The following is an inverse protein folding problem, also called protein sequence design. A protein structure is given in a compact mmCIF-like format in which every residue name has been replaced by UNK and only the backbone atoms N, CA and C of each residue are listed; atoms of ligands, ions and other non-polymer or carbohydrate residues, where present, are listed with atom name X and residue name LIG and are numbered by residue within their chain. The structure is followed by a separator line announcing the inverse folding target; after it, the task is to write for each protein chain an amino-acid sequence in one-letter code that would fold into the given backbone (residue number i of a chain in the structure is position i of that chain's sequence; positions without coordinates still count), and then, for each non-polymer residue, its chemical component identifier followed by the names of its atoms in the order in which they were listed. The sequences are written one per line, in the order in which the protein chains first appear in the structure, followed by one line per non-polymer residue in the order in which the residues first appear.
data_IF_793235768491
#
_entry.id   IF_793235768491
#
_cell.length_a   1.000
_cell.length_b   1.000
_cell.length_c   1.000
_cell.angle_alpha   90.00
_cell.angle_beta   90.00
_cell.angle_gamma   90.00
#
_symmetry.space_group_name_H-M   'P 1'
#
loop_
_entity.id
_entity.type
_entity.pdbx_description
1 polymer ?
#
# COMPACT_ATOMS: atom_id res chain seq x y z
N UNK A 1 -10.02 5.48 -26.77
CA UNK A 1 -11.28 5.09 -27.35
C UNK A 1 -11.56 4.09 -28.27
N UNK A 2 -12.33 3.29 -27.64
CA UNK A 2 -12.92 2.35 -29.04
C UNK A 2 -14.00 1.41 -29.20
N UNK A 3 -14.14 2.09 -30.04
CA UNK A 3 -15.66 1.16 -30.60
C UNK A 3 -16.23 0.18 -29.66
N UNK A 4 -16.80 0.19 -29.00
CA UNK A 4 -17.66 -1.21 -27.97
C UNK A 4 -17.26 -0.80 -26.56
N UNK A 5 -15.84 -0.37 -26.38
CA UNK A 5 -15.83 -0.14 -25.04
C UNK A 5 -16.62 1.18 -24.10
N UNK A 6 -17.02 0.61 -23.30
CA UNK A 6 -17.68 1.75 -22.26
C UNK A 6 -16.86 1.37 -20.52
N UNK A 7 -17.00 2.53 -20.15
CA UNK A 7 -16.12 2.50 -18.69
C UNK A 7 -17.18 3.08 -18.18
N UNK A 8 -17.62 3.02 -16.80
CA UNK A 8 -18.54 3.32 -15.87
C UNK A 8 -17.20 3.70 -13.96
N UNK A 9 -17.28 4.33 -13.62
CA UNK A 9 -16.71 4.46 -12.44
C UNK A 9 -17.87 4.28 -11.46
N UNK A 10 -16.61 3.85 -10.55
CA UNK A 10 -17.29 3.13 -9.36
C UNK A 10 -16.88 4.02 -8.14
N UNK A 11 -18.30 4.25 -7.51
CA UNK A 11 -18.10 5.46 -6.19
C UNK A 11 -17.42 3.93 -4.93
N UNK A 12 -15.87 4.76 -4.61
CA UNK A 12 -15.12 3.88 -3.83
C UNK A 12 -15.14 4.90 -2.55
N UNK A 13 -14.40 4.44 -1.23
CA UNK A 13 -13.87 5.59 0.26
C UNK A 13 -13.12 6.59 -0.25
N UNK A 14 -11.66 6.06 -1.40
CA UNK A 14 -11.34 7.31 -2.16
C UNK A 14 -12.09 8.09 -3.65
N UNK A 15 -12.74 7.58 -3.67
CA UNK A 15 -13.47 8.57 -4.96
C UNK A 15 -13.52 7.74 -5.95
N UNK A 16 -13.47 8.19 -7.29
CA UNK A 16 -14.13 7.32 -8.60
C UNK A 16 -13.03 7.12 -8.85
N UNK A 17 -11.73 6.26 -8.40
CA UNK A 17 -10.13 5.62 -8.93
C UNK A 17 -10.56 4.24 -9.39
N UNK A 18 -11.60 3.75 -9.23
CA UNK A 18 -11.99 2.16 -10.14
C UNK A 18 -12.69 2.23 -10.93
N UNK A 19 -12.94 1.26 -11.88
CA UNK A 19 -13.70 1.40 -12.67
C UNK A 19 -14.31 0.26 -13.43
N UNK A 20 -15.73 -0.16 -13.81
CA UNK A 20 -16.01 -1.30 -14.69
C UNK A 20 -15.66 -0.96 -15.88
N UNK A 21 -15.08 -2.23 -16.62
CA UNK A 21 -14.91 -2.34 -18.16
C UNK A 21 -15.79 -2.83 -19.32
N UNK A 22 -16.64 -3.08 -19.83
CA UNK A 22 -17.41 -3.63 -20.45
C UNK A 22 -17.26 -3.49 -21.95
N UNK A 23 -17.28 -4.32 -22.42
CA UNK A 23 -16.48 -4.95 -24.28
C UNK A 23 -17.46 -5.37 -24.27
N UNK A 24 -18.03 -4.70 -25.95
CA UNK A 24 -19.22 -5.13 -26.62
C UNK A 24 -18.97 -4.99 -28.26
N UNK A 25 -18.83 -6.11 -28.86
CA UNK A 25 -18.27 -6.12 -29.96
C UNK A 25 -17.24 -4.97 -30.25
N UNK A 26 -16.37 -5.23 -29.56
CA UNK A 26 -15.21 -4.13 -29.62
C UNK A 26 -14.05 -5.08 -30.25
N UNK A 27 -13.35 -4.44 -31.67
CA UNK A 27 -12.48 -5.21 -32.35
C UNK A 27 -10.98 -5.01 -31.35
N UNK A 28 -10.49 -5.90 -31.23
CA UNK A 28 -8.73 -5.46 -30.83
C UNK A 28 -7.94 -6.13 -32.64
N UNK A 29 -7.34 -5.05 -33.16
CA UNK A 29 -6.30 -5.80 -33.49
C UNK A 29 -5.39 -6.94 -33.62
N UNK A 30 -4.91 -7.85 -34.50
CA UNK A 30 -4.11 -8.31 -34.16
C UNK A 30 -2.67 -8.03 -33.35
N UNK A 31 -2.22 -6.98 -34.17
CA UNK A 31 -1.04 -6.04 -33.69
C UNK A 31 -1.10 -5.92 -32.02
N UNK A 32 -2.44 -5.49 -31.67
CA UNK A 32 -2.31 -5.43 -30.09
C UNK A 32 -2.17 -6.48 -28.96
N UNK A 33 -2.01 -7.82 -29.57
CA UNK A 33 -1.91 -8.79 -28.87
C UNK A 33 -0.82 -8.86 -27.82
N UNK A 34 -0.67 -8.73 -26.98
CA UNK A 34 0.64 -8.43 -26.09
C UNK A 34 0.82 -10.50 -25.82
N UNK A 35 2.53 -10.43 -26.59
CA UNK A 35 3.22 -12.01 -26.36
C UNK A 35 2.29 -12.94 -26.95
N UNK A 36 1.97 -14.14 -26.35
CA UNK A 36 1.46 -15.11 -27.65
C UNK A 36 -0.28 -15.40 -27.62
N UNK A 37 -1.28 -15.86 -27.78
CA UNK A 37 -2.46 -16.24 -27.60
C UNK A 37 -2.62 -17.10 -26.86
N UNK A 38 -2.74 -17.40 -25.60
CA UNK A 38 -3.13 -18.62 -24.68
C UNK A 38 -2.34 -18.34 -23.56
N UNK A 39 -1.10 -17.46 -23.69
CA UNK A 39 -0.60 -17.42 -22.26
C UNK A 39 -0.30 -16.32 -21.60
N UNK A 40 -1.66 -15.28 -21.81
CA UNK A 40 -1.83 -14.13 -20.87
C UNK A 40 -1.69 -14.28 -19.79
N UNK A 41 -1.88 -15.40 -18.41
CA UNK A 41 -1.97 -15.94 -17.36
C UNK A 41 -0.83 -16.02 -17.01
N UNK A 42 0.21 -16.14 -17.80
CA UNK A 42 1.53 -16.70 -17.43
C UNK A 42 2.38 -15.05 -17.59
N UNK A 43 2.05 -14.15 -18.62
CA UNK A 43 2.50 -13.01 -18.70
C UNK A 43 1.91 -11.81 -17.00
N UNK A 44 0.47 -12.21 -16.57
CA UNK A 44 -0.03 -11.41 -15.82
C UNK A 44 0.73 -12.07 -14.95
N UNK A 45 1.33 -13.40 -14.35
CA UNK A 45 1.64 -13.77 -13.10
C UNK A 45 3.55 -13.10 -13.09
N UNK A 46 3.81 -13.02 -13.69
CA UNK A 46 5.63 -12.42 -14.06
C UNK A 46 5.19 -11.35 -13.57
N UNK A 47 4.22 -10.16 -14.12
CA UNK A 47 4.09 -8.58 -13.60
C UNK A 47 4.09 -8.74 -11.55
N UNK A 48 3.10 -9.76 -11.36
CA UNK A 48 2.62 -9.64 -10.16
C UNK A 48 3.53 -9.49 -8.74
N UNK A 49 4.46 -9.68 -8.89
CA UNK A 49 5.99 -9.90 -8.16
C UNK A 49 6.28 -8.15 -7.99
N UNK A 50 6.90 -7.88 -9.24
CA UNK A 50 7.05 -6.65 -9.25
C UNK A 50 5.95 -5.52 -8.70
N UNK A 51 4.85 -5.50 -9.28
CA UNK A 51 3.34 -4.84 -8.89
C UNK A 51 3.09 -5.08 -6.97
N UNK A 52 3.35 -6.18 -6.43
CA UNK A 52 3.56 -6.06 -5.42
C UNK A 52 4.44 -5.28 -4.54
N UNK A 53 5.67 -5.09 -5.31
CA UNK A 53 7.05 -4.77 -4.55
C UNK A 53 6.48 -2.99 -4.59
N UNK A 54 6.05 -2.56 -5.96
CA UNK A 54 5.62 -1.02 -5.85
C UNK A 54 5.01 -0.85 -4.98
N UNK A 55 3.88 -1.85 -4.95
CA UNK A 55 2.50 -1.44 -3.84
C UNK A 55 3.26 -1.33 -2.32
N UNK A 56 4.30 -2.04 -2.01
CA UNK A 56 4.93 -2.05 -0.67
C UNK A 56 5.51 -0.55 -0.27
N UNK A 57 6.37 0.20 -1.72
CA UNK A 57 7.06 1.31 -1.90
C UNK A 57 6.24 2.62 -1.71
N UNK A 58 5.20 2.12 -2.64
CA UNK A 58 4.17 3.36 -2.36
C UNK A 58 3.68 3.83 -0.54
N UNK A 59 3.35 2.45 -0.41
CA UNK A 59 2.46 2.43 0.95
C UNK A 59 3.60 2.71 2.36
N UNK A 60 5.10 2.18 1.82
CA UNK A 60 5.78 2.72 2.99
C UNK A 60 6.04 4.19 2.81
N UNK A 61 6.45 4.99 1.76
CA UNK A 61 6.49 6.28 1.50
C UNK A 61 4.68 6.78 2.01
N UNK A 62 3.54 6.60 2.05
CA UNK A 62 2.57 7.01 2.60
C UNK A 62 3.00 6.93 4.05
N UNK A 63 3.19 5.64 4.96
CA UNK A 63 3.57 5.55 6.26
C UNK A 63 3.84 7.03 7.14
N UNK A 64 5.59 7.17 5.98
CA UNK A 64 6.46 7.64 6.30
C UNK A 64 6.22 8.95 6.48
N UNK A 65 5.01 9.77 5.30
CA UNK A 65 4.30 10.77 5.58
C UNK A 65 3.45 11.02 6.79
N UNK A 66 2.58 9.85 6.53
CA UNK A 66 1.97 9.96 7.74
C UNK A 66 2.48 10.50 9.58
N UNK A 67 3.23 9.60 9.68
CA UNK A 67 4.22 9.80 10.72
C UNK A 67 4.68 11.03 11.13
N UNK A 68 5.71 11.62 9.84
CA UNK A 68 6.23 12.61 9.92
C UNK A 68 5.55 13.69 9.91
N UNK A 69 4.24 13.85 9.61
CA UNK A 69 3.14 15.19 10.03
C UNK A 69 2.47 14.85 11.68
N UNK A 70 2.29 13.32 11.86
CA UNK A 70 2.11 13.32 13.29
C UNK A 70 3.07 13.96 13.94
N UNK A 71 3.88 13.46 13.82
CA UNK A 71 5.35 13.45 14.63
C UNK A 71 5.35 15.07 14.52
N UNK A 72 5.25 15.86 13.61
CA UNK A 72 5.02 17.39 13.46
C UNK A 72 3.95 18.02 14.32
N UNK A 73 3.17 17.35 14.29
CA UNK A 73 1.71 17.41 15.47
C UNK A 73 2.18 17.66 16.71
N UNK A 74 2.44 16.37 17.26
CA UNK A 74 2.59 16.59 18.63
C UNK A 74 3.43 16.80 19.32
N UNK A 75 4.42 17.33 18.65
CA UNK A 75 5.45 18.91 19.06
C UNK A 75 4.95 20.07 19.30
N UNK A 76 4.43 20.32 18.24
CA UNK A 76 3.48 21.88 18.73
C UNK A 76 2.54 21.90 19.15
N UNK A 77 1.55 20.56 18.96
CA UNK A 77 0.59 21.14 19.71
C UNK A 77 0.58 21.32 21.58
N UNK A 78 0.37 21.85 22.11
CA UNK A 78 0.06 21.90 23.35
C UNK A 78 -1.16 21.81 24.18
N UNK A 79 -1.84 20.26 25.15
CA UNK A 79 -2.19 20.66 26.35
C UNK A 79 -2.10 20.38 27.80
N UNK A 80 -2.38 21.05 28.94
CA UNK A 80 -2.23 20.69 29.96
C UNK A 80 -1.18 21.11 30.18
N UNK A 81 -0.45 22.14 29.62
CA UNK A 81 0.13 23.48 29.82
C UNK A 81 1.81 22.74 29.11
N UNK A 82 1.90 21.49 28.20
CA UNK A 82 2.75 21.28 27.46
C UNK A 82 2.45 20.52 26.51
N UNK A 83 3.86 20.85 25.39
CA UNK A 83 3.22 19.64 23.93
C UNK A 83 2.76 18.08 24.40
N UNK A 84 2.13 17.90 23.21
CA UNK A 84 1.47 16.57 23.72
C UNK A 84 1.88 15.61 23.16
N UNK A 85 3.38 15.37 22.79
CA UNK A 85 4.23 14.58 22.55
C UNK A 85 5.10 13.93 23.91
N UNK A 86 4.95 15.02 24.67
CA UNK A 86 5.65 14.91 26.08
C UNK A 86 5.08 13.67 26.54
N UNK A 87 4.11 13.82 26.71
CA UNK A 87 2.96 12.53 27.48
C UNK A 87 3.47 11.30 27.19
N UNK A 88 3.92 10.09 28.48
CA UNK A 88 4.94 9.23 27.80
C UNK A 88 4.01 8.02 26.89
N UNK A 89 2.53 8.49 27.36
CA UNK A 89 1.50 7.14 26.57
C UNK A 89 1.39 7.40 24.62
N UNK A 90 1.97 8.83 24.19
CA UNK A 90 1.93 9.27 23.06
C UNK A 90 3.43 8.97 22.50
N UNK A 91 4.88 9.20 23.55
CA UNK A 91 5.91 8.85 22.94
C UNK A 91 6.08 7.20 22.90
N UNK A 92 5.68 6.60 23.39
CA UNK A 92 5.32 4.65 23.42
C UNK A 92 5.03 4.71 21.84
N UNK A 93 4.01 4.94 21.16
CA UNK A 93 2.80 5.09 20.57
C UNK A 93 3.87 5.57 18.96
N UNK A 94 4.75 6.72 19.31
CA UNK A 94 5.61 7.12 18.12
C UNK A 94 7.01 6.07 18.37
N UNK A 95 7.42 5.76 19.67
CA UNK A 95 8.53 4.78 19.78
C UNK A 95 8.22 3.50 18.86
N UNK A 96 7.26 2.65 18.85
CA UNK A 96 6.58 1.65 18.25
C UNK A 96 6.72 1.78 16.10
N UNK A 97 6.35 2.95 16.16
CA UNK A 97 5.43 3.17 14.90
C UNK A 97 6.73 3.80 13.78
N UNK A 98 8.05 3.98 14.92
CA UNK A 98 9.30 4.61 14.22
C UNK A 98 10.13 3.23 14.30
N UNK A 99 9.75 1.82 15.06
CA UNK A 99 10.74 0.48 14.80
C UNK A 99 10.11 -0.01 13.73
N UNK A 100 8.38 -0.01 13.74
CA UNK A 100 7.98 -0.56 12.62
C UNK A 100 7.88 -0.44 11.30
N UNK A 101 9.05 1.04 11.23
CA UNK A 101 9.04 1.66 10.30
C UNK A 101 10.43 1.67 9.44
N UNK A 102 10.82 1.46 10.21
CA UNK A 102 12.49 0.88 10.33
C UNK A 102 12.71 -0.52 9.82
N UNK A 103 11.95 -1.63 10.13
CA UNK A 103 11.81 -2.86 9.96
C UNK A 103 11.03 -3.01 8.44
N UNK A 104 10.05 -2.11 8.30
CA UNK A 104 9.43 -2.26 7.12
C UNK A 104 10.35 -1.77 6.04
N UNK A 105 11.33 -0.97 6.04
CA UNK A 105 12.45 -0.25 5.14
C UNK A 105 13.02 -1.14 5.10
N UNK A 106 13.85 -1.90 5.87
CA UNK A 106 14.71 -3.13 5.87
C UNK A 106 14.44 -3.95 4.83
N UNK A 107 13.13 -4.30 5.13
CA UNK A 107 12.70 -5.42 4.24
C UNK A 107 12.73 -5.09 3.15
N UNK A 108 11.98 -4.28 2.46
CA UNK A 108 11.46 -3.32 1.57
C UNK A 108 13.27 -3.45 0.71
N UNK A 109 14.11 -2.69 1.11
CA UNK A 109 15.21 -2.57 0.45
C UNK A 109 16.10 -3.98 0.58
N UNK A 110 16.12 -4.57 1.35
CA UNK A 110 16.47 -6.54 0.85
C UNK A 110 16.13 -7.29 0.22
N UNK A 111 14.58 -7.15 0.21
CA UNK A 111 13.76 -7.79 -0.97
C UNK A 111 14.35 -7.08 -2.64
N UNK A 112 14.04 -5.73 -2.47
CA UNK A 112 14.71 -5.15 -4.22
C UNK A 112 15.86 -5.45 -4.67
N UNK A 113 17.03 -5.12 -3.65
CA UNK A 113 18.64 -5.89 -4.27
C UNK A 113 18.61 -6.96 -4.62
N UNK A 114 17.73 -7.89 -3.62
CA UNK A 114 17.49 -9.79 -3.88
C UNK A 114 17.36 -9.52 -5.52
N UNK A 115 15.81 -8.94 -5.77
CA UNK A 115 15.96 -9.25 -6.86
C UNK A 115 16.45 -8.37 -8.27
N UNK A 116 17.06 -7.06 -7.73
CA UNK A 116 18.11 -6.56 -8.59
C UNK A 116 19.62 -7.25 -8.49
N UNK A 117 19.93 -8.43 -7.84
CA UNK A 117 21.15 -9.37 -8.20
C UNK A 117 20.97 -10.73 -8.94
N UNK A 118 19.16 -10.88 -8.83
CA UNK A 118 18.94 -12.15 -9.63
C UNK A 118 18.03 -12.27 -10.37
N UNK A 119 18.40 -10.94 -11.59
CA UNK A 119 16.95 -10.59 -12.52
C UNK A 119 15.97 -12.04 -13.20
N UNK A 120 15.47 -13.11 -13.12
CA UNK A 120 14.58 -13.95 -13.66
C UNK A 120 14.27 -14.93 -12.53
N UNK A 121 14.99 -14.51 -11.51
CA UNK A 121 14.11 -15.72 -10.01
C UNK A 121 12.70 -15.11 -9.52
N UNK A 122 11.59 -15.43 -9.38
CA UNK A 122 10.73 -15.35 -9.01
C UNK A 122 10.59 -14.79 -7.53
N UNK A 123 10.40 -14.11 -6.73
CA UNK A 123 10.43 -13.63 -5.40
C UNK A 123 8.87 -13.35 -4.92
N UNK A 124 8.42 -14.61 -4.71
CA UNK A 124 7.42 -14.62 -4.89
C UNK A 124 7.06 -14.62 -3.10
N UNK A 125 7.41 -14.92 -2.36
CA UNK A 125 7.41 -15.03 -0.96
C UNK A 125 7.41 -13.54 -0.54
N UNK A 126 8.67 -13.29 -1.11
CA UNK A 126 9.31 -12.02 -0.43
C UNK A 126 8.48 -10.64 -0.77
N UNK A 127 8.13 -10.90 -1.85
CA UNK A 127 7.43 -9.83 -2.50
C UNK A 127 6.02 -9.47 -1.80
N UNK A 128 5.55 -10.82 -1.50
CA UNK A 128 4.49 -11.07 -0.35
C UNK A 128 4.33 -10.65 0.99
N UNK A 129 5.62 -10.60 1.54
CA UNK A 129 6.09 -10.27 2.70
C UNK A 129 6.34 -8.88 2.48
N UNK A 130 7.11 -7.75 2.13
CA UNK A 130 7.30 -7.09 1.89
C UNK A 130 5.62 -6.14 1.24
N UNK A 131 4.62 -6.62 0.30
CA UNK A 131 3.46 -5.95 0.26
C UNK A 131 2.51 -5.97 1.85
N UNK A 132 2.66 -7.29 2.75
CA UNK A 132 1.90 -7.96 3.73
C UNK A 132 2.56 -6.58 4.54
N UNK A 133 3.49 -6.44 4.78
CA UNK A 133 4.09 -5.59 5.65
C UNK A 133 4.00 -4.03 5.69
N UNK A 134 4.21 -3.22 4.83
CA UNK A 134 4.09 -2.58 4.62
C UNK A 134 2.56 -1.62 4.57
N UNK A 135 2.00 -2.44 3.68
CA UNK A 135 0.50 -2.14 3.33
C UNK A 135 -0.10 -2.35 5.33
N UNK A 136 -0.39 -3.12 5.44
CA UNK A 136 -0.92 -3.36 7.24
C UNK A 136 -0.13 -2.44 7.76
N UNK A 137 1.57 -1.61 7.81
CA UNK A 137 1.57 -0.56 8.35
C UNK A 137 1.18 0.39 8.66
N UNK A 138 1.27 1.08 7.05
CA UNK A 138 0.59 2.23 6.31
C UNK A 138 -0.74 2.67 6.88
N UNK A 139 -1.77 1.74 7.02
CA UNK A 139 -3.03 1.62 7.26
C UNK A 139 -2.75 1.81 9.25
N UNK A 140 -2.00 1.26 10.15
CA UNK A 140 -1.61 1.51 11.27
C UNK A 140 -1.16 2.29 11.24
N UNK A 141 -0.03 3.56 10.72
CA UNK A 141 0.39 4.49 11.31
C UNK A 141 -0.37 5.60 10.64
N UNK A 142 -1.03 5.67 9.69
CA UNK A 142 -2.26 6.34 9.09
C UNK A 142 -3.43 6.59 10.47
N UNK A 143 -3.80 5.79 10.56
CA UNK A 143 -5.06 5.23 11.62
C UNK A 143 -4.39 6.21 13.15
N UNK A 144 -3.24 5.88 13.75
CA UNK A 144 -2.68 6.59 15.08
C UNK A 144 -2.59 7.56 14.84
N UNK A 145 -1.76 7.99 13.74
CA UNK A 145 -1.25 9.45 13.52
C UNK A 145 -2.93 10.23 13.83
N UNK A 146 -3.97 9.92 12.77
CA UNK A 146 -5.47 10.25 12.95
C UNK A 146 -5.44 10.51 14.08
N UNK A 147 -5.45 9.47 14.95
CA UNK A 147 -6.22 9.53 16.31
C UNK A 147 -5.23 10.44 17.29
N UNK A 148 -3.73 10.36 17.34
CA UNK A 148 -2.84 11.62 18.02
C UNK A 148 -3.37 12.97 17.74
N UNK A 149 -3.75 13.21 16.56
CA UNK A 149 -3.97 14.35 16.10
C UNK A 149 -5.44 14.75 16.40
N UNK A 150 -6.33 13.56 17.10
CA UNK A 150 -7.78 14.21 17.15
C UNK A 150 -8.48 14.64 16.30
N UNK A 151 -9.16 15.61 16.62
CA UNK A 151 -10.39 16.57 15.44
C UNK A 151 -9.77 16.82 14.50
N UNK A 152 -8.43 17.41 14.56
CA UNK A 152 -7.56 18.01 13.72
C UNK A 152 -7.05 16.81 12.71
N UNK A 153 -6.67 15.44 12.77
CA UNK A 153 -6.49 14.47 11.79
C UNK A 153 -7.75 14.04 11.06
N UNK A 154 -9.10 14.40 11.30
CA UNK A 154 -10.28 14.04 10.95
C UNK A 154 -10.88 14.98 9.69
N UNK A 155 -10.40 16.47 10.00
CA UNK A 155 -10.39 17.75 9.36
C UNK A 155 -9.60 17.31 7.75
N UNK A 156 -10.35 17.88 6.77
CA UNK A 156 -9.58 17.53 5.80
C UNK A 156 -7.94 18.36 5.08
N UNK A 157 -8.23 19.51 5.84
CA UNK A 157 -7.01 20.61 5.84
C UNK A 157 -5.97 19.93 6.60
N UNK A 158 -5.97 19.39 7.15
CA UNK A 158 -4.15 18.52 7.48
C UNK A 158 -4.26 17.36 6.97
N UNK A 159 -4.80 16.57 5.84
CA UNK A 159 -4.87 15.64 4.93
C UNK A 159 -4.54 14.26 5.55
N UNK A 160 -4.57 14.00 6.56
CA UNK A 160 -4.07 12.46 7.52
C UNK A 160 -5.59 11.93 6.95
N UNK A 161 -6.85 12.57 6.82
CA UNK A 161 -7.90 12.01 6.65
C UNK A 161 -7.89 10.91 5.12
N UNK A 162 -7.03 12.03 4.33
CA UNK A 162 -6.77 11.73 2.61
C UNK A 162 -5.70 10.17 2.68
N UNK A 163 -4.57 10.45 3.35
CA UNK A 163 -3.51 9.38 3.69
C UNK A 163 -4.21 7.74 4.06
N UNK A 164 -4.89 8.14 5.40
CA UNK A 164 -5.99 7.14 5.80
C UNK A 164 -6.99 6.35 4.82
N UNK A 165 -7.83 6.86 3.63
CA UNK A 165 -8.49 6.49 3.19
C UNK A 165 -7.89 5.73 2.06
N UNK A 166 -6.73 6.30 1.49
CA UNK A 166 -5.65 5.58 0.83
C UNK A 166 -4.97 4.14 1.57
N UNK A 167 -5.01 4.24 2.70
CA UNK A 167 -4.10 3.29 3.09
C UNK A 167 -5.11 2.02 2.97
N UNK A 168 -6.43 2.19 3.93
CA UNK A 168 -7.27 1.72 4.31
C UNK A 168 -7.43 0.22 2.94
N UNK A 169 -7.58 0.67 1.31
CA UNK A 169 -7.73 0.05 0.40
C UNK A 169 -6.32 -0.98 0.08
N UNK A 170 -5.10 -0.50 0.10
CA UNK A 170 -4.08 -1.15 0.11
C UNK A 170 -3.78 -2.45 1.12
N UNK A 171 -4.48 -2.79 1.72
CA UNK A 171 -4.78 -4.52 2.37
C UNK A 171 -5.29 -4.94 1.40
N UNK A 172 -6.31 -4.78 0.47
CA UNK A 172 -6.88 -5.32 -0.66
C UNK A 172 -6.78 -5.55 -2.16
N UNK A 173 -6.56 -4.61 -2.71
CA UNK A 173 -5.73 -4.23 -3.77
C UNK A 173 -4.56 -5.34 -4.08
N UNK A 174 -3.96 -5.80 -5.58
CA UNK A 174 -2.73 -6.56 -5.16
C UNK A 174 -2.56 -7.76 -4.63
N UNK A 175 -4.07 -8.27 -4.41
CA UNK A 175 -3.94 -9.44 -3.41
C UNK A 175 -4.15 -8.95 -1.85
N UNK A 176 -5.37 -9.40 -1.39
CA UNK A 176 -5.29 -9.09 0.09
C UNK A 176 -4.62 -9.90 1.09
N UNK A 177 -4.39 -9.20 2.03
CA UNK A 177 -3.23 -9.61 3.01
C UNK A 177 -3.82 -10.99 3.42
N UNK A 178 -4.88 -11.61 3.22
CA UNK A 178 -5.03 -13.16 3.27
C UNK A 178 -4.07 -13.89 1.98
N UNK A 179 -4.64 -13.17 1.00
CA UNK A 179 -3.50 -13.72 -0.40
C UNK A 179 -2.21 -13.67 -0.27
N UNK A 180 -1.56 -13.27 0.79
CA UNK A 180 -0.35 -12.92 0.73
C UNK A 180 0.34 -13.88 1.81
N UNK A 181 -0.77 -13.75 2.71
CA UNK A 181 -0.51 -14.94 3.84
C UNK A 181 -0.22 -16.09 3.33
N UNK A 182 -1.18 -16.32 2.32
CA UNK A 182 -1.63 -18.09 1.79
C UNK A 182 -0.79 -17.99 0.73
N UNK A 183 0.28 -17.02 -0.11
CA UNK A 183 1.53 -17.24 -0.33
C UNK A 183 2.52 -17.52 -0.24
N UNK A 184 2.74 -16.95 1.47
CA UNK A 184 3.71 -16.97 2.20
C UNK A 184 3.85 -18.81 2.79
N UNK A 185 2.65 -18.88 3.20
CA UNK A 185 2.54 -19.90 3.68
C UNK A 185 3.05 -21.77 2.82
N UNK A 186 2.42 -21.06 1.65
CA UNK A 186 2.50 -22.48 0.89
C UNK A 186 4.22 -22.59 0.46
N UNK A 187 5.05 -21.64 0.67
CA UNK A 187 6.78 -21.89 0.75
C UNK A 187 7.04 -22.40 1.80
N UNK A 188 6.50 -22.71 2.72
CA UNK A 188 6.69 -23.49 3.93
C UNK A 188 5.71 -25.00 4.17
N UNK A 189 5.11 -25.46 3.36
CA UNK A 189 4.74 -27.16 2.69
C UNK A 189 3.12 -26.79 3.48
N UNK A 190 2.72 -25.49 3.67
CA UNK A 190 1.62 -24.93 3.91
C UNK A 190 -0.02 -25.16 3.30
#
# INVERSE_FOLDING_TARGET
DAEGLQIRGIDTMGGKDVNDLYFTNCFVPDSAVVGKPGEGWRQLMAGLNLERMILAALMQGVARRAFSDTLAYVREREQFGRPVGSFQALKHRIADMATELECAQLLLDDVAAAIDAEPGRLFAREASMAKLKCTELAKHVTLEGMQMMGGYGYATEYGMEALLRSTVVSTVYGGTSEIQRDIIGKTYGL
#
